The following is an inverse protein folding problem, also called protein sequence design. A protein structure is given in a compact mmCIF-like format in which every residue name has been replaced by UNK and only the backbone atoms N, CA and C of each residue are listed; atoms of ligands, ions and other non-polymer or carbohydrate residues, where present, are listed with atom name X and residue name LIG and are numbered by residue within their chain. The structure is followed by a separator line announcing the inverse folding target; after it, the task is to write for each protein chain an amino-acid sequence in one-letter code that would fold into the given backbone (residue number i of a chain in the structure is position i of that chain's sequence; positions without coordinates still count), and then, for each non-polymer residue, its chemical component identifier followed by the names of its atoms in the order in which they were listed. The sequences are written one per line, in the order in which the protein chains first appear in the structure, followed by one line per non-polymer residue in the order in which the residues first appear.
data_IF_905628335129
#
_entry.id   IF_905628335129
#
_cell.length_a   1.000
_cell.length_b   1.000
_cell.length_c   1.000
_cell.angle_alpha   90.00
_cell.angle_beta   90.00
_cell.angle_gamma   90.00
#
_symmetry.space_group_name_H-M   'P 1'
#
loop_
_entity.id
_entity.type
_entity.pdbx_description
1 polymer ?
#
# COMPACT_ATOMS: atom_id res chain seq x y z
N UNK A 1 -9.92 -6.48 27.92
CA UNK A 1 -11.47 -5.99 27.93
C UNK A 1 -12.04 -5.74 26.32
N UNK A 2 -12.55 -6.35 26.15
CA UNK A 2 -13.01 -7.15 24.71
C UNK A 2 -13.28 -6.33 23.72
N UNK A 3 -12.85 -6.77 22.20
CA UNK A 3 -12.26 -6.12 21.44
C UNK A 3 -13.62 -5.68 20.62
N UNK A 4 -14.99 -5.60 20.97
CA UNK A 4 -15.76 -5.48 20.04
C UNK A 4 -16.54 -4.51 20.39
N UNK A 5 -16.04 -3.15 21.42
CA UNK A 5 -17.05 -2.19 21.75
C UNK A 5 -17.45 -0.91 21.02
N UNK A 6 -16.26 -0.44 19.81
CA UNK A 6 -16.74 0.54 18.99
C UNK A 6 -18.01 0.37 17.89
N UNK A 7 -18.65 -0.79 18.05
CA UNK A 7 -19.67 -0.65 17.11
C UNK A 7 -21.15 -0.83 18.03
N UNK A 8 -21.12 -1.18 18.98
CA UNK A 8 -22.52 -1.08 20.08
C UNK A 8 -23.04 0.29 20.02
N UNK A 9 -23.58 1.12 19.18
CA UNK A 9 -24.26 1.96 19.39
C UNK A 9 -25.54 2.19 18.58
N UNK A 10 -27.17 1.76 18.27
CA UNK A 10 -27.74 2.81 18.63
C UNK A 10 -28.39 2.77 16.98
N UNK A 11 -27.42 2.35 15.75
CA UNK A 11 -28.29 2.43 14.33
C UNK A 11 -27.91 1.08 13.55
N UNK A 12 -28.93 0.29 13.27
CA UNK A 12 -28.37 -1.00 12.68
C UNK A 12 -27.82 -0.28 10.98
N UNK A 13 -28.06 0.79 10.74
CA UNK A 13 -27.83 1.18 9.34
C UNK A 13 -26.64 1.61 9.32
N UNK A 14 -26.04 2.09 10.81
CA UNK A 14 -24.58 2.86 10.64
C UNK A 14 -23.16 1.92 10.79
N UNK A 15 -24.00 0.96 11.07
CA UNK A 15 -22.67 -0.25 12.07
C UNK A 15 -22.20 -1.09 10.97
N UNK A 16 -22.60 -1.33 9.56
CA UNK A 16 -21.90 -1.98 8.57
C UNK A 16 -20.62 -1.45 8.01
N UNK A 17 -20.83 0.23 7.85
CA UNK A 17 -19.82 0.90 7.65
C UNK A 17 -18.71 0.98 8.50
N UNK A 18 -19.07 1.31 9.37
CA UNK A 18 -17.55 1.30 10.43
C UNK A 18 -16.86 0.34 10.63
N UNK A 19 -17.50 -0.89 10.47
CA UNK A 19 -17.00 -2.39 9.92
C UNK A 19 -16.15 -2.12 8.66
N UNK A 20 -16.96 -2.00 7.97
CA UNK A 20 -16.09 -2.28 6.75
C UNK A 20 -15.06 -1.17 6.57
N UNK A 21 -15.09 -0.12 6.87
CA UNK A 21 -14.15 0.90 7.05
C UNK A 21 -12.52 0.82 7.42
N UNK A 22 -12.77 -0.13 8.39
CA UNK A 22 -11.67 -0.73 9.11
C UNK A 22 -11.18 -1.63 8.42
N UNK A 23 -11.38 -2.09 7.61
CA UNK A 23 -10.37 -3.13 6.63
C UNK A 23 -10.69 -2.80 5.30
N UNK A 24 -11.50 -1.48 4.69
CA UNK A 24 -11.07 -1.28 3.60
C UNK A 24 -9.63 -0.95 2.69
N UNK A 25 -8.62 -1.04 3.54
CA UNK A 25 -7.35 -0.92 3.13
C UNK A 25 -6.80 -2.48 2.61
N UNK A 26 -7.84 -3.15 2.62
CA UNK A 26 -7.62 -4.84 1.83
C UNK A 26 -8.08 -5.17 0.42
N UNK A 27 -8.41 -3.88 -0.05
CA UNK A 27 -8.82 -3.79 -1.18
C UNK A 27 -7.72 -3.46 -2.46
N UNK A 28 -7.16 -2.40 -1.40
CA UNK A 28 -6.41 -1.74 -2.27
C UNK A 28 -4.88 -2.79 -2.30
N UNK A 29 -4.69 -3.16 -1.37
CA UNK A 29 -3.73 -4.11 -0.89
C UNK A 29 -3.14 -5.41 -1.79
N UNK A 30 -5.03 -5.94 -2.10
CA UNK A 30 -5.20 -7.18 -3.08
C UNK A 30 -4.84 -7.20 -4.26
N UNK A 31 -5.23 -5.67 -4.58
CA UNK A 31 -5.31 -4.72 -5.63
C UNK A 31 -4.09 -4.89 -6.02
N UNK A 32 -3.46 -4.44 -5.44
CA UNK A 32 -1.93 -4.04 -5.98
C UNK A 32 -1.02 -5.25 -5.79
N UNK A 33 -0.90 -6.33 -4.60
CA UNK A 33 -0.17 -7.42 -4.84
C UNK A 33 -0.73 -8.38 -6.11
N UNK A 34 -1.99 -8.16 -6.56
CA UNK A 34 -2.06 -9.18 -7.40
C UNK A 34 -1.67 -9.06 -8.75
N UNK A 35 -1.61 -7.43 -8.95
CA UNK A 35 -0.95 -7.25 -10.18
C UNK A 35 0.75 -7.54 -10.64
N UNK A 36 1.23 -6.61 -9.08
CA UNK A 36 2.87 -6.70 -9.42
C UNK A 36 3.37 -8.41 -8.80
N UNK A 37 2.41 -9.21 -8.45
CA UNK A 37 2.65 -10.59 -8.74
C UNK A 37 2.67 -11.42 -9.77
N UNK A 38 1.64 -10.94 -10.60
CA UNK A 38 1.10 -11.63 -12.01
C UNK A 38 2.31 -11.28 -12.73
N UNK A 39 2.77 -9.78 -12.53
CA UNK A 39 3.79 -9.01 -13.72
C UNK A 39 5.13 -9.92 -12.98
N UNK A 40 5.67 -9.86 -11.95
CA UNK A 40 6.56 -10.13 -10.86
C UNK A 40 7.04 -11.50 -11.20
N UNK A 41 6.45 -12.31 -10.66
CA UNK A 41 6.85 -13.95 -10.97
C UNK A 41 7.24 -14.42 -12.59
N UNK A 42 7.11 -13.60 -13.48
CA UNK A 42 7.51 -14.15 -15.29
C UNK A 42 8.51 -13.86 -15.07
N UNK A 43 8.82 -12.36 -14.05
CA UNK A 43 10.32 -11.61 -14.33
C UNK A 43 11.21 -12.35 -13.74
N UNK A 44 11.08 -13.04 -12.04
CA UNK A 44 11.58 -13.77 -12.08
C UNK A 44 12.29 -15.13 -12.38
N UNK A 45 11.12 -15.42 -12.70
CA UNK A 45 11.09 -16.98 -13.70
C UNK A 45 12.46 -17.01 -13.98
N UNK A 46 12.54 -15.74 -15.14
CA UNK A 46 13.73 -15.15 -16.29
C UNK A 46 13.95 -14.28 -16.27
N UNK A 47 15.09 -14.16 -15.71
CA UNK A 47 15.91 -12.48 -15.06
C UNK A 47 16.13 -11.93 -16.85
N UNK A 48 17.13 -13.47 -17.45
CA UNK A 48 18.26 -12.94 -18.63
C UNK A 48 17.06 -12.37 -19.65
N UNK A 49 16.22 -13.02 -20.15
CA UNK A 49 15.09 -12.59 -20.92
C UNK A 49 14.63 -11.37 -20.68
N UNK A 50 13.83 -11.33 -19.26
CA UNK A 50 13.55 -9.46 -19.03
C UNK A 50 14.78 -8.78 -19.00
N UNK A 51 15.81 -8.64 -18.89
CA UNK A 51 16.51 -8.08 -19.28
C UNK A 51 17.13 -7.69 -20.53
N UNK A 52 17.37 -8.38 -21.25
CA UNK A 52 17.52 -8.83 -22.33
C UNK A 52 16.06 -7.34 -23.45
N UNK A 53 14.52 -7.96 -22.80
CA UNK A 53 13.54 -7.38 -23.54
C UNK A 53 13.58 -5.78 -22.79
N UNK A 54 14.21 -5.61 -21.91
CA UNK A 54 13.93 -4.45 -20.98
C UNK A 54 15.14 -3.41 -21.32
N UNK A 55 16.23 -4.22 -22.18
CA UNK A 55 17.38 -3.30 -22.69
C UNK A 55 18.14 -3.00 -21.14
N UNK A 56 18.11 -3.50 -19.76
CA UNK A 56 18.19 -3.13 -18.75
C UNK A 56 20.08 -4.03 -18.71
N UNK A 57 20.91 -4.12 -17.43
CA UNK A 57 21.56 -4.87 -17.03
C UNK A 57 21.11 -6.29 -16.56
N UNK A 58 21.56 -7.21 -16.10
CA UNK A 58 20.71 -8.24 -15.49
C UNK A 58 20.63 -8.31 -14.28
N UNK A 59 21.35 -7.29 -13.14
CA UNK A 59 21.22 -7.20 -11.83
C UNK A 59 20.17 -6.03 -11.64
N UNK A 60 19.90 -5.29 -12.76
CA UNK A 60 18.63 -4.08 -12.61
C UNK A 60 17.56 -4.97 -12.19
N UNK A 61 17.45 -5.86 -13.64
CA UNK A 61 16.22 -6.91 -13.98
C UNK A 61 15.70 -7.47 -12.70
N UNK A 62 16.96 -8.04 -12.00
CA UNK A 62 16.72 -8.86 -10.88
C UNK A 62 16.39 -8.12 -9.70
N UNK A 63 16.72 -6.79 -9.44
CA UNK A 63 16.20 -5.45 -8.48
C UNK A 63 15.19 -5.72 -8.78
N UNK A 64 14.40 -5.34 -10.13
CA UNK A 64 13.09 -5.00 -10.10
C UNK A 64 12.02 -6.35 -9.92
N UNK A 65 12.43 -7.47 -10.34
CA UNK A 65 11.78 -8.43 -10.14
C UNK A 65 11.71 -8.93 -8.70
N UNK A 66 12.82 -8.48 -7.89
CA UNK A 66 13.01 -8.90 -6.37
C UNK A 66 12.07 -7.63 -5.82
N UNK A 67 11.96 -6.61 -6.34
CA UNK A 67 10.69 -5.37 -5.76
C UNK A 67 9.47 -4.90 -5.76
N UNK A 68 9.21 -6.38 -7.02
CA UNK A 68 7.93 -6.50 -7.55
C UNK A 68 7.30 -8.03 -6.41
N UNK A 69 7.91 -9.12 -6.78
CA UNK A 69 7.53 -10.09 -5.93
C UNK A 69 7.83 -9.46 -4.39
N UNK A 70 8.57 -9.34 -3.92
CA UNK A 70 9.36 -9.19 -2.65
C UNK A 70 8.38 -8.14 -2.01
N UNK A 71 8.02 -6.74 -2.51
CA UNK A 71 7.01 -5.77 -1.66
C UNK A 71 5.73 -6.11 -2.07
N UNK A 72 5.16 -6.62 -2.89
CA UNK A 72 4.25 -7.87 -2.90
C UNK A 72 4.21 -8.57 -1.94
N UNK A 73 4.70 -9.65 -1.51
CA UNK A 73 4.45 -9.93 -0.18
C UNK A 73 4.65 -9.95 0.98
N UNK A 74 5.36 -8.58 0.77
CA UNK A 74 6.10 -7.46 1.72
C UNK A 74 4.58 -6.75 2.28
N UNK A 75 3.92 -6.37 1.54
CA UNK A 75 2.96 -5.46 1.70
C UNK A 75 1.67 -6.44 2.05
N UNK A 76 1.28 -7.50 1.89
CA UNK A 76 0.35 -8.29 2.61
C UNK A 76 1.10 -8.95 4.07
N UNK A 77 2.06 -9.51 3.88
CA UNK A 77 2.53 -9.82 5.15
C UNK A 77 2.53 -8.43 6.39
N UNK A 78 2.51 -7.35 5.98
CA UNK A 78 2.56 -6.13 6.57
C UNK A 78 0.93 -5.85 7.34
N UNK A 79 0.18 -5.98 6.26
CA UNK A 79 -0.99 -5.97 6.48
C UNK A 79 -1.44 -6.66 7.31
N UNK A 80 -1.70 -8.25 7.38
CA UNK A 80 -1.38 -9.06 8.87
C UNK A 80 -1.01 -8.55 9.63
N UNK A 81 0.33 -8.32 9.69
CA UNK A 81 1.03 -8.09 11.14
C UNK A 81 0.60 -6.36 11.57
N UNK A 82 -0.35 -5.84 10.91
CA UNK A 82 -0.43 -4.33 11.23
C UNK A 82 0.53 -3.46 11.37
N UNK A 83 1.85 -3.87 10.72
CA UNK A 83 2.90 -2.88 10.64
C UNK A 83 3.01 -1.59 9.58
N UNK A 84 2.99 -0.58 9.94
CA UNK A 84 2.55 0.70 8.99
C UNK A 84 3.72 1.04 8.29
N UNK A 85 5.16 0.92 9.29
CA UNK A 85 6.48 0.77 8.83
C UNK A 85 6.52 -0.07 7.80
N UNK A 86 6.62 -1.39 7.94
CA UNK A 86 6.60 -2.44 6.98
C UNK A 86 5.81 -2.38 5.80
N UNK A 87 4.18 -1.26 5.68
CA UNK A 87 4.11 -1.30 4.06
C UNK A 87 4.14 -0.21 3.70
N UNK A 88 4.78 0.83 4.56
CA UNK A 88 5.34 1.82 3.94
C UNK A 88 6.89 1.59 3.22
N UNK A 89 7.61 0.88 3.66
CA UNK A 89 8.89 0.26 2.59
C UNK A 89 8.57 -0.43 1.36
N UNK A 90 7.46 -1.64 2.05
CA UNK A 90 6.86 -2.66 1.11
C UNK A 90 6.49 -1.79 -0.62
N UNK A 91 5.29 -0.38 0.15
CA UNK A 91 5.19 0.35 -1.69
C UNK A 91 6.16 1.09 -1.89
N UNK A 92 7.38 1.45 -1.29
CA UNK A 92 8.24 2.76 -1.87
C UNK A 92 9.34 1.57 -2.35
N UNK A 93 9.29 0.23 -2.17
CA UNK A 93 10.47 -0.91 -3.06
C UNK A 93 9.61 -0.83 -4.59
N UNK A 94 8.23 -0.90 -4.44
CA UNK A 94 7.49 -0.88 -5.97
C UNK A 94 7.32 0.22 -6.27
N UNK A 95 8.06 1.74 -6.05
CA UNK A 95 7.75 3.41 -6.71
C UNK A 95 8.38 3.30 -7.33
N UNK A 96 10.17 3.03 -7.21
CA UNK A 96 11.27 3.25 -8.85
C UNK A 96 10.85 2.21 -9.96
N UNK A 97 9.84 0.91 -9.52
CA UNK A 97 9.72 -0.03 -10.46
C UNK A 97 8.36 0.65 -11.50
N UNK A 98 7.63 1.30 -10.79
CA UNK A 98 6.50 1.96 -12.00
C UNK A 98 6.91 2.81 -12.75
N UNK A 99 8.11 4.21 -11.89
CA UNK A 99 8.42 4.94 -12.71
C UNK A 99 9.02 4.56 -14.12
N UNK A 100 10.01 3.35 -13.43
CA UNK A 100 10.83 2.26 -15.03
C UNK A 100 9.47 2.15 -15.34
N UNK A 101 8.38 1.59 -15.27
CA UNK A 101 7.41 1.05 -16.55
C UNK A 101 6.95 2.35 -16.83
N UNK A 102 6.84 2.85 -16.74
CA UNK A 102 5.65 4.43 -17.08
C UNK A 102 6.96 5.09 -18.22
N UNK A 103 8.14 5.46 -18.00
CA UNK A 103 8.97 6.20 -18.46
C UNK A 103 9.78 4.94 -19.65
N UNK A 104 10.22 4.27 -19.56
CA UNK A 104 10.91 2.97 -20.66
C UNK A 104 9.65 2.30 -21.21
N UNK A 105 8.42 1.69 -20.68
CA UNK A 105 7.57 0.99 -21.99
C UNK A 105 5.96 1.88 -22.37
N UNK A 106 5.42 2.44 -21.58
CA UNK A 106 4.05 2.99 -21.80
C UNK A 106 4.16 4.30 -21.63
N UNK A 107 4.91 4.88 -21.73
CA UNK A 107 5.40 6.67 -21.62
C UNK A 107 4.87 7.03 -23.63
N UNK A 108 5.59 6.02 -24.60
CA UNK A 108 5.32 6.68 -25.81
C UNK A 108 3.89 6.32 -26.51
N UNK A 109 3.13 5.36 -25.69
CA UNK A 109 1.82 4.88 -25.67
C UNK A 109 0.79 5.87 -25.71
N UNK A 110 1.02 6.58 -25.22
CA UNK A 110 -0.17 7.95 -24.79
C UNK A 110 -0.70 7.69 -23.44
N UNK A 111 -1.80 8.22 -23.30
CA UNK A 111 -3.02 7.58 -22.22
C UNK A 111 -3.54 6.50 -21.80
N UNK A 112 -4.50 6.13 -22.89
CA UNK A 112 -4.90 5.10 -23.16
C UNK A 112 -4.48 3.59 -22.75
N UNK A 113 -5.04 2.88 -21.86
CA UNK A 113 -5.22 1.72 -21.45
C UNK A 113 -5.20 0.62 -22.94
N UNK A 114 -5.80 0.84 -23.75
CA UNK A 114 -6.19 -0.14 -24.55
C UNK A 114 -4.89 0.07 -25.80
N UNK A 115 -4.20 0.84 -25.64
CA UNK A 115 -2.71 1.38 -26.39
C UNK A 115 -1.55 0.50 -25.53
N UNK A 116 -2.22 0.08 -24.39
CA UNK A 116 -0.80 0.10 -23.82
C UNK A 116 -0.03 0.97 -23.44
N UNK A 117 -0.87 2.34 -22.85
CA UNK A 117 -0.69 3.65 -22.45
C UNK A 117 -0.42 3.41 -20.65
N UNK A 118 -0.07 5.25 -20.09
CA UNK A 118 -0.01 5.13 -18.92
C UNK A 118 -1.11 4.89 -17.85
N UNK A 119 -2.39 5.16 -18.46
CA UNK A 119 -3.33 5.52 -17.67
C UNK A 119 -3.40 4.07 -16.30
N UNK A 120 -2.99 2.84 -16.26
CA UNK A 120 -3.44 1.95 -15.94
C UNK A 120 -1.73 1.70 -14.61
N UNK A 121 -0.77 2.21 -15.43
CA UNK A 121 0.76 2.53 -14.09
C UNK A 121 0.57 3.73 -13.64
N UNK A 122 0.00 4.43 -14.02
CA UNK A 122 -0.15 5.86 -12.82
C UNK A 122 -1.32 5.51 -11.88
N UNK A 123 -2.21 4.89 -11.79
CA UNK A 123 -3.68 4.78 -11.21
C UNK A 123 -2.38 3.72 -9.87
N UNK A 124 -1.78 2.67 -10.46
CA UNK A 124 -1.00 1.77 -9.68
C UNK A 124 -0.11 2.16 -8.84
N UNK A 125 0.65 3.60 -9.68
CA UNK A 125 1.52 4.62 -8.73
C UNK A 125 1.08 5.40 -7.99
N UNK A 126 -0.39 5.91 -8.09
CA UNK A 126 -1.22 6.23 -7.04
C UNK A 126 -1.39 5.83 -5.91
N UNK A 127 -1.42 4.50 -5.77
CA UNK A 127 -1.93 3.50 -4.79
C UNK A 127 -0.90 3.23 -3.93
N UNK A 128 0.14 3.12 -4.85
CA UNK A 128 1.95 3.05 -3.63
C UNK A 128 1.92 4.07 -2.91
N UNK A 129 1.69 5.13 -3.83
CA UNK A 129 1.84 6.58 -3.17
C UNK A 129 0.68 6.27 -1.67
N UNK A 130 0.14 6.58 -2.38
CA UNK A 130 -1.19 6.39 -0.69
C UNK A 130 -0.39 5.50 0.37
N UNK A 131 0.33 3.94 -0.01
CA UNK A 131 0.68 2.93 1.12
C UNK A 131 1.69 3.62 2.12
N UNK A 132 2.34 4.24 0.83
CA UNK A 132 3.59 5.03 1.35
C UNK A 132 3.61 6.05 2.40
N UNK A 133 2.36 7.15 1.84
CA UNK A 133 2.01 8.17 3.03
C UNK A 133 1.10 7.68 4.29
N UNK A 134 0.19 6.30 4.25
CA UNK A 134 -0.49 6.68 5.03
C UNK A 134 -0.32 4.78 6.07
N UNK A 135 0.68 4.16 4.82
CA UNK A 135 1.28 3.26 6.09
C UNK A 135 -0.09 1.84 6.30
N UNK A 136 -1.08 2.55 5.12
CA UNK A 136 -2.31 1.74 5.15
C UNK A 136 -3.03 1.67 6.42
N UNK A 137 -3.32 3.25 7.15
CA UNK A 137 -4.44 3.07 8.27
C UNK A 137 -5.87 4.02 7.60
N UNK A 138 -6.86 3.39 7.52
CA UNK A 138 -7.83 4.21 6.98
C UNK A 138 -8.11 5.47 7.11
N UNK A 139 -7.19 6.36 7.41
CA UNK A 139 -7.76 7.64 8.00
C UNK A 139 -6.32 8.39 7.62
N UNK A 140 -6.56 9.58 7.03
CA UNK A 140 -6.44 10.68 6.12
C UNK A 140 -5.10 11.24 7.59
N UNK A 141 -3.79 11.62 6.95
CA UNK A 141 -2.70 11.84 7.12
C UNK A 141 -2.53 12.54 8.78
N UNK A 142 -0.89 13.10 9.19
CA UNK A 142 0.24 12.99 8.44
C UNK A 142 1.46 12.64 9.48
N UNK A 143 2.55 12.20 8.87
CA UNK A 143 3.91 12.21 8.92
C UNK A 143 4.54 12.35 10.92
N UNK A 144 4.85 11.35 11.07
CA UNK A 144 6.16 10.92 11.92
C UNK A 144 6.02 11.66 13.54
N UNK A 145 5.89 10.84 14.10
CA UNK A 145 6.22 10.91 15.65
C UNK A 145 6.07 9.72 16.42
N UNK A 146 7.73 8.91 16.43
CA UNK A 146 7.34 7.79 17.52
C UNK A 146 7.51 8.20 19.14
N UNK A 147 6.77 7.74 19.62
CA UNK A 147 6.83 7.71 21.47
C UNK A 147 7.76 6.58 21.49
N UNK A 148 8.37 6.55 22.82
CA UNK A 148 9.53 5.84 23.98
C UNK A 148 8.74 4.30 23.68
N UNK A 149 7.87 3.90 23.80
CA UNK A 149 7.27 2.56 23.48
C UNK A 149 6.86 1.92 22.32
N UNK A 150 7.58 2.58 20.98
CA UNK A 150 7.41 2.05 19.70
C UNK A 150 6.18 2.41 19.21
N UNK A 151 5.09 2.84 19.34
CA UNK A 151 3.79 2.97 19.15
C UNK A 151 3.64 4.18 18.04
N UNK A 152 2.92 3.87 17.03
CA UNK A 152 2.81 5.06 15.89
C UNK A 152 1.98 5.24 16.28
N UNK A 153 1.44 6.46 17.42
CA UNK A 153 -0.03 7.30 17.55
C UNK A 153 0.54 8.82 16.52
N UNK A 154 -1.05 9.06 15.82
CA UNK A 154 -0.63 10.80 15.68
C UNK A 154 -0.93 11.18 16.71
N UNK A 155 -0.28 12.88 16.02
CA UNK A 155 -0.05 14.15 16.91
C UNK A 155 -0.85 14.90 17.83
N UNK A 156 -1.92 14.17 17.24
CA UNK A 156 -3.56 15.03 18.38
C UNK A 156 -3.96 14.14 18.45
N UNK A 157 -3.50 13.18 19.42
CA UNK A 157 -4.47 12.57 20.69
C UNK A 157 -3.53 12.62 21.67
N UNK A 158 -4.48 13.07 23.12
CA UNK A 158 -4.12 12.68 24.65
C UNK A 158 -4.69 11.76 24.63
N UNK A 159 -4.07 10.41 25.43
CA UNK A 159 -5.02 8.67 25.49
C UNK A 159 -5.93 9.38 26.72
N UNK A 160 -7.02 8.85 25.60
CA UNK A 160 -8.83 8.47 27.17
C UNK A 160 -8.64 6.99 27.50
N UNK A 161 -8.58 7.45 28.44
CA UNK A 161 -8.27 6.25 29.19
C UNK A 161 -8.84 4.49 28.79
N UNK A 162 -9.87 4.73 27.90
CA UNK A 162 -10.57 3.45 27.00
C UNK A 162 -9.50 3.11 25.73
N UNK A 163 -8.84 3.86 25.23
CA UNK A 163 -7.80 3.37 24.19
C UNK A 163 -8.66 3.54 22.35
N UNK A 164 -9.68 3.89 22.46
CA UNK A 164 -10.32 4.43 21.38
C UNK A 164 -9.72 5.55 20.99
N UNK A 165 -9.19 5.56 19.39
CA UNK A 165 -9.01 7.26 18.65
C UNK A 165 -10.08 7.55 18.42
N UNK A 166 -10.85 8.83 18.91
CA UNK A 166 -11.45 9.65 18.85
C UNK A 166 -11.71 11.08 19.10
N UNK A 167 -12.35 11.98 18.12
CA UNK A 167 -12.22 13.34 19.03
C UNK A 167 -12.97 13.57 19.49
N UNK A 168 -12.86 13.55 21.12
CA UNK A 168 -13.38 14.26 22.27
C UNK A 168 -14.48 15.17 21.65
N UNK A 169 -15.83 15.58 21.34
CA UNK A 169 -16.76 17.03 21.71
C UNK A 169 -16.33 17.26 22.83
N UNK A 170 -15.72 18.83 22.40
CA UNK A 170 -16.07 19.73 23.64
C UNK A 170 -17.14 20.21 23.91
N UNK A 171 -17.43 19.46 25.12
CA UNK A 171 -18.59 20.76 25.88
C UNK A 171 -18.09 22.24 26.41
#
# INVERSE_FOLDING_TARGET
MKDGECCSSGSMKMSWYCCLGKHAHWLLRLALASVFLYHGLPKLADLTATAAMMQLPVWVATLVALAEVGGSLLLLLAGVLKKSCLTRVAAGMMVPVMVGAIVLVHWPNGWSVGNGGIEFNVVLLAIQLYFVLTGGKSGMMPMMGKNEKGECCGAIEMKDKDGCCGMKDKK
#
